data_IF_242206041343
#
_entry.id   IF_242206041343
#
_cell.length_a   1.000
_cell.length_b   1.000
_cell.length_c   1.000
_cell.angle_alpha   90.00
_cell.angle_beta   90.00
_cell.angle_gamma   90.00
#
_symmetry.space_group_name_H-M   'P 1'
#
loop_
_entity.id
_entity.type
_entity.pdbx_description
1 polymer ?
#
# COMPACT_ATOMS: atom_id res chain seq x y z
N UNK A 1 -2.87 -8.70 -14.76
CA UNK A 1 -4.12 -8.58 -15.28
C UNK A 1 -4.14 -9.27 -16.15
N UNK A 2 -4.38 -9.83 -16.62
CA UNK A 2 -4.91 -10.80 -17.79
C UNK A 2 -6.79 -10.42 -18.11
N UNK A 3 -7.61 -11.31 -17.24
CA UNK A 3 -8.85 -10.93 -17.20
C UNK A 3 -9.27 -9.80 -16.34
N UNK A 4 -9.35 -8.24 -16.23
CA UNK A 4 -9.73 -7.29 -15.76
C UNK A 4 -10.88 -7.58 -15.13
N UNK A 5 -11.59 -7.28 -13.45
CA UNK A 5 -12.65 -7.52 -13.29
C UNK A 5 -13.33 -5.64 -13.18
N UNK A 6 -14.64 -6.00 -13.95
CA UNK A 6 -15.48 -4.50 -13.80
C UNK A 6 -15.21 -3.68 -12.73
N UNK A 7 -15.34 -4.39 -11.22
CA UNK A 7 -15.68 -4.04 -9.71
C UNK A 7 -14.58 -3.38 -9.65
N UNK A 8 -13.15 -4.16 -10.09
CA UNK A 8 -11.98 -3.36 -9.87
C UNK A 8 -11.30 -2.13 -10.64
N UNK A 9 -12.11 -1.63 -10.33
CA UNK A 9 -11.23 -0.33 -11.22
C UNK A 9 -9.96 0.80 -10.86
N UNK A 10 -9.88 0.23 -9.44
CA UNK A 10 -8.27 1.22 -9.40
C UNK A 10 -6.78 0.89 -9.85
N UNK A 11 -5.53 1.46 -9.72
CA UNK A 11 -4.37 1.23 -10.23
C UNK A 11 -3.76 0.47 -9.52
N UNK A 12 -4.21 -1.30 -10.26
CA UNK A 12 -3.48 -2.20 -10.03
C UNK A 12 -1.81 -2.43 -10.22
N UNK A 13 -1.08 -1.16 -10.63
CA UNK A 13 0.17 -1.05 -11.22
C UNK A 13 0.56 -2.75 -12.21
N UNK A 14 -0.45 -3.60 -12.65
CA UNK A 14 0.20 -4.59 -13.38
C UNK A 14 1.55 -5.05 -13.98
N UNK A 15 1.70 -5.69 -13.84
CA UNK A 15 3.09 -6.66 -14.23
C UNK A 15 4.23 -5.69 -14.61
N UNK A 16 4.31 -4.60 -14.95
CA UNK A 16 5.77 -4.00 -14.47
C UNK A 16 5.64 -2.81 -13.64
N UNK A 17 6.34 -2.52 -12.33
CA UNK A 17 6.88 -0.99 -11.51
C UNK A 17 6.80 -0.32 -12.37
N UNK A 18 6.33 0.63 -11.83
CA UNK A 18 6.59 2.56 -12.73
C UNK A 18 7.26 3.23 -10.98
N UNK A 19 8.58 4.07 -11.34
CA UNK A 19 8.34 4.89 -10.35
C UNK A 19 7.68 6.20 -10.57
N UNK A 20 7.74 5.89 -8.57
CA UNK A 20 6.71 6.58 -7.71
C UNK A 20 7.45 6.60 -6.52
N UNK A 21 7.62 8.58 -6.30
CA UNK A 21 8.09 8.99 -4.95
C UNK A 21 6.76 8.64 -4.19
N UNK A 22 6.88 7.49 -3.12
CA UNK A 22 6.51 6.90 -2.06
C UNK A 22 6.68 7.43 -0.80
N UNK A 23 6.17 8.24 -0.29
CA UNK A 23 6.65 8.65 1.01
C UNK A 23 6.04 7.89 2.54
N UNK A 24 4.59 7.01 2.03
CA UNK A 24 3.70 7.02 3.00
C UNK A 24 3.11 6.06 1.94
N UNK A 25 2.91 4.55 2.99
CA UNK A 25 2.31 3.32 2.26
C UNK A 25 1.50 2.72 3.41
N UNK A 26 0.41 2.37 2.77
CA UNK A 26 -0.35 0.95 4.06
C UNK A 26 -0.46 -0.38 3.20
N UNK A 27 -0.23 -0.91 4.35
CA UNK A 27 -0.12 -2.49 4.19
C UNK A 27 -1.48 -3.37 4.90
N UNK A 28 -2.29 -3.62 3.95
CA UNK A 28 -3.43 -3.73 4.57
C UNK A 28 -3.25 -5.86 4.56
N UNK A 29 -3.76 -6.21 5.83
CA UNK A 29 -3.81 -7.94 5.99
C UNK A 29 -5.02 -8.17 6.30
N UNK A 30 -5.65 -9.21 5.67
CA UNK A 30 -7.07 -9.82 5.92
C UNK A 30 -6.93 -11.27 5.66
N UNK A 31 -7.23 -11.77 7.15
CA UNK A 31 -7.05 -12.91 7.62
C UNK A 31 -8.11 -13.88 7.84
N UNK A 32 -8.19 -15.37 7.51
CA UNK A 32 -9.02 -15.82 7.94
C UNK A 32 -9.72 -15.75 9.09
N UNK A 33 -10.97 -16.66 9.43
CA UNK A 33 -11.81 -15.87 10.61
C UNK A 33 -12.27 -14.42 10.90
N UNK A 34 -11.74 -13.32 10.08
CA UNK A 34 -12.23 -12.25 10.45
C UNK A 34 -11.27 -11.29 10.69
N UNK A 35 -9.86 -11.74 10.56
CA UNK A 35 -9.02 -11.27 11.11
C UNK A 35 -8.33 -9.59 10.14
N UNK A 36 -8.27 -8.66 10.65
CA UNK A 36 -8.05 -7.75 9.65
C UNK A 36 -7.41 -7.14 10.42
N UNK A 37 -6.10 -6.46 9.50
CA UNK A 37 -4.70 -5.99 10.64
C UNK A 37 -4.80 -4.58 9.13
N UNK A 38 -3.96 -3.57 9.21
CA UNK A 38 -3.30 -2.74 8.83
C UNK A 38 -2.50 -2.05 9.41
N UNK A 39 -1.39 -1.71 8.26
CA UNK A 39 0.57 -1.19 8.79
C UNK A 39 0.43 0.25 8.05
N UNK A 40 0.30 1.26 8.81
CA UNK A 40 1.02 2.58 8.31
C UNK A 40 2.86 2.57 8.90
N UNK A 41 2.70 2.79 6.95
CA UNK A 41 4.45 3.29 7.12
C UNK A 41 4.74 4.77 6.83
N UNK A 42 5.59 5.48 7.00
CA UNK A 42 6.34 6.31 6.66
C UNK A 42 7.80 6.17 6.25
N UNK A 43 8.26 6.71 5.34
CA UNK A 43 9.87 6.86 5.19
C UNK A 43 10.24 7.37 6.20
N UNK A 44 11.67 7.53 6.65
CA UNK A 44 12.26 8.07 7.87
C UNK A 44 12.81 9.59 7.74
N UNK A 45 12.19 10.46 8.22
CA UNK A 45 12.71 11.32 7.97
C UNK A 45 13.62 12.00 9.07
N UNK A 46 14.37 12.21 8.97
CA UNK A 46 15.57 13.51 10.48
C UNK A 46 14.92 14.40 10.75
N UNK A 47 13.69 13.55 12.23
CA UNK A 47 12.74 14.31 13.17
C UNK A 47 14.29 14.97 13.51
N UNK A 48 14.34 16.82 13.72
CA UNK A 48 14.77 17.17 14.76
C UNK A 48 14.39 16.81 16.40
N UNK A 49 15.66 16.05 17.40
CA UNK A 49 14.70 15.57 18.20
C UNK A 49 14.79 16.40 19.41
N UNK A 50 13.36 17.35 19.65
CA UNK A 50 12.63 18.31 20.67
C UNK A 50 11.44 17.90 20.60
N UNK A 51 10.90 16.24 19.94
CA UNK A 51 9.43 16.07 21.05
C UNK A 51 10.06 15.32 22.26
#
# INVERSE_FOLDING_TARGET
LENPDPECDLDYVPRQGRPAAVRRALVNAFGFGGQNGCLALQAWEDIPTGR
#
